data_IF_027343597165
#
_entry.id   IF_027343597165
#
_cell.length_a   1.000
_cell.length_b   1.000
_cell.length_c   1.000
_cell.angle_alpha   90.00
_cell.angle_beta   90.00
_cell.angle_gamma   90.00
#
_symmetry.space_group_name_H-M   'P 1'
#
loop_
_entity.id
_entity.type
_entity.pdbx_description
1 polymer ?
#
# COMPACT_ATOMS: atom_id res chain seq x y z
N UNK A 1 43.02 28.43 -64.99
CA UNK A 1 42.20 29.65 -64.80
C UNK A 1 41.01 28.75 -64.36
N UNK A 2 40.13 29.87 -63.60
CA UNK A 2 38.67 29.35 -63.56
C UNK A 2 38.14 28.03 -62.99
N UNK A 3 37.95 27.73 -61.88
CA UNK A 3 37.19 28.30 -60.87
C UNK A 3 35.73 28.46 -60.82
N UNK A 4 35.01 27.60 -60.77
CA UNK A 4 33.21 27.42 -60.43
C UNK A 4 32.89 26.54 -59.31
N UNK A 5 32.76 27.53 -58.48
CA UNK A 5 32.21 26.98 -57.39
C UNK A 5 30.70 26.92 -57.54
N UNK A 6 30.29 25.42 -57.36
CA UNK A 6 28.52 25.67 -57.76
C UNK A 6 27.76 25.63 -56.28
N UNK A 7 27.48 27.68 -56.80
CA UNK A 7 26.33 28.05 -55.26
C UNK A 7 25.07 27.09 -55.53
N UNK A 8 24.75 26.36 -54.21
CA UNK A 8 23.68 25.20 -54.63
C UNK A 8 22.51 26.19 -53.24
N UNK A 9 21.50 26.84 -53.55
CA UNK A 9 20.88 27.51 -52.75
C UNK A 9 20.25 27.20 -52.10
N UNK A 10 20.38 27.59 -50.53
CA UNK A 10 20.21 27.10 -48.99
C UNK A 10 18.51 28.02 -49.32
N UNK A 11 17.54 26.81 -49.70
CA UNK A 11 16.34 27.39 -49.48
C UNK A 11 15.73 27.75 -47.83
N UNK A 12 16.07 29.06 -47.04
CA UNK A 12 15.44 28.99 -46.18
C UNK A 12 14.06 28.83 -45.50
N UNK A 13 13.99 27.40 -45.33
CA UNK A 13 12.15 26.86 -45.02
C UNK A 13 11.52 27.70 -43.50
N UNK A 14 11.64 29.22 -43.42
CA UNK A 14 10.98 29.79 -42.35
C UNK A 14 9.58 28.93 -42.23
N UNK A 15 9.57 27.94 -41.52
CA UNK A 15 7.93 27.50 -40.68
C UNK A 15 7.54 28.26 -39.90
N UNK A 16 6.83 29.33 -40.40
CA UNK A 16 6.16 30.35 -40.00
C UNK A 16 5.36 29.49 -38.58
N UNK A 17 5.72 29.90 -37.48
CA UNK A 17 4.63 29.87 -35.92
C UNK A 17 3.16 30.68 -37.03
N UNK A 18 2.10 29.67 -37.52
CA UNK A 18 0.88 30.08 -37.52
C UNK A 18 0.34 29.40 -36.19
N UNK A 19 0.24 30.77 -35.46
CA UNK A 19 -0.51 31.05 -34.49
C UNK A 19 -2.14 30.63 -34.64
N UNK A 20 -2.63 29.46 -34.42
CA UNK A 20 -4.03 29.48 -34.30
C UNK A 20 -4.28 29.65 -33.04
N UNK A 21 -4.43 30.92 -32.38
CA UNK A 21 -5.63 31.39 -32.39
C UNK A 21 -7.12 30.33 -32.33
N UNK A 22 -7.13 29.06 -32.06
CA UNK A 22 -8.48 28.20 -32.10
C UNK A 22 -9.59 29.35 -30.65
N UNK A 23 -10.35 29.37 -31.45
CA UNK A 23 -11.67 29.95 -30.99
C UNK A 23 -11.76 29.00 -29.53
N UNK A 24 -11.97 29.85 -28.49
CA UNK A 24 -12.34 29.42 -27.00
C UNK A 24 -14.04 28.58 -27.40
N UNK A 25 -14.37 28.14 -27.30
CA UNK A 25 -15.53 27.19 -27.17
C UNK A 25 -16.03 27.53 -25.81
N UNK A 26 -16.22 28.33 -25.04
CA UNK A 26 -16.74 28.29 -23.82
C UNK A 26 -17.41 27.39 -23.59
N UNK A 27 -16.89 25.93 -22.99
CA UNK A 27 -17.63 25.17 -22.62
C UNK A 27 -19.07 25.77 -21.63
N UNK A 28 -19.93 25.44 -21.95
CA UNK A 28 -21.13 25.65 -20.70
C UNK A 28 -21.47 24.91 -19.74
N UNK A 29 -20.24 23.86 -19.76
CA UNK A 29 -19.81 22.65 -18.63
C UNK A 29 -19.09 23.20 -17.62
N UNK A 30 -19.15 23.70 -16.43
CA UNK A 30 -18.23 24.18 -15.38
C UNK A 30 -16.75 22.95 -15.75
N UNK A 31 -16.41 23.06 -14.43
CA UNK A 31 -15.09 22.29 -13.82
C UNK A 31 -14.93 21.11 -14.24
N UNK A 32 -16.62 20.38 -13.26
CA UNK A 32 -16.47 19.05 -13.45
C UNK A 32 -16.76 18.54 -14.64
N UNK A 33 -16.45 17.87 -15.65
CA UNK A 33 -16.83 17.13 -17.09
C UNK A 33 -17.86 15.98 -17.16
N UNK A 34 -18.58 15.88 -16.74
CA UNK A 34 -20.19 14.72 -16.26
C UNK A 34 -19.21 13.32 -17.40
N UNK A 35 -18.84 13.89 -18.33
CA UNK A 35 -18.61 12.48 -19.24
C UNK A 35 -16.90 12.51 -19.12
N UNK A 36 -15.81 12.64 -18.30
CA UNK A 36 -14.47 12.50 -18.18
C UNK A 36 -14.84 11.00 -17.41
N UNK A 37 -13.77 10.47 -17.95
CA UNK A 37 -13.05 8.91 -17.22
C UNK A 37 -12.53 9.47 -16.48
N UNK A 38 -12.87 9.43 -15.11
CA UNK A 38 -11.94 9.46 -13.91
C UNK A 38 -11.21 9.03 -13.75
N UNK A 39 -11.61 7.27 -13.86
CA UNK A 39 -10.08 6.60 -13.61
C UNK A 39 -9.11 6.48 -14.25
N UNK A 40 -9.51 6.58 -15.73
CA UNK A 40 -8.17 6.65 -17.06
C UNK A 40 -7.85 8.25 -16.63
N UNK A 41 -8.17 9.56 -16.49
CA UNK A 41 -7.57 10.53 -16.06
C UNK A 41 -6.66 10.67 -14.77
N UNK A 42 -7.46 9.33 -13.40
CA UNK A 42 -6.17 9.20 -12.30
C UNK A 42 -5.45 8.82 -12.24
N UNK A 43 -5.29 7.46 -13.67
CA UNK A 43 -4.25 7.05 -13.89
C UNK A 43 -3.21 7.62 -15.14
N UNK A 44 -3.88 8.59 -15.80
CA UNK A 44 -2.63 9.36 -16.79
C UNK A 44 -2.17 9.98 -15.65
N UNK A 45 -2.35 10.27 -14.70
CA UNK A 45 -1.68 11.66 -13.72
C UNK A 45 -1.01 10.86 -12.59
N UNK A 46 -1.50 9.57 -12.00
CA UNK A 46 0.05 8.65 -11.91
C UNK A 46 1.04 8.52 -12.27
N UNK A 47 0.92 7.88 -13.75
CA UNK A 47 1.68 8.13 -14.92
C UNK A 47 2.88 9.01 -15.21
N UNK A 48 2.34 10.15 -15.03
CA UNK A 48 3.00 11.61 -15.94
C UNK A 48 3.58 11.87 -14.13
N UNK A 49 3.28 11.41 -12.80
CA UNK A 49 3.53 11.89 -11.30
C UNK A 49 4.82 10.94 -11.08
N UNK A 50 4.75 9.77 -11.96
CA UNK A 50 5.63 8.93 -11.51
C UNK A 50 7.04 9.74 -12.19
N UNK A 51 6.77 10.01 -13.37
CA UNK A 51 7.82 10.48 -14.51
C UNK A 51 8.41 11.63 -14.02
N UNK A 52 8.01 12.51 -13.07
CA UNK A 52 8.41 14.04 -12.70
C UNK A 52 8.21 14.04 -11.39
N UNK A 53 8.39 12.98 -10.65
CA UNK A 53 8.33 12.80 -9.28
C UNK A 53 7.35 14.04 -8.95
N UNK A 54 6.35 14.36 -9.25
CA UNK A 54 5.02 15.46 -8.83
C UNK A 54 4.21 14.28 -7.92
N UNK A 55 3.19 14.79 -6.94
CA UNK A 55 2.33 14.46 -6.17
C UNK A 55 1.31 14.39 -6.88
N UNK A 56 -0.30 13.73 -6.96
CA UNK A 56 -1.71 13.77 -7.43
C UNK A 56 -2.46 14.26 -6.81
N UNK A 57 -3.34 15.55 -7.00
CA UNK A 57 -4.27 16.08 -6.40
C UNK A 57 -5.66 15.57 -7.20
N UNK A 58 -6.41 14.46 -6.14
CA UNK A 58 -7.85 14.70 -6.88
C UNK A 58 -8.95 15.52 -6.26
N UNK A 59 -9.54 16.49 -6.95
CA UNK A 59 -10.37 17.15 -6.58
C UNK A 59 -11.75 16.67 -6.51
N UNK A 60 -12.45 16.54 -6.02
CA UNK A 60 -13.89 15.64 -6.15
C UNK A 60 -15.00 16.87 -6.01
N UNK A 61 -16.08 17.00 -6.49
CA UNK A 61 -16.70 18.48 -6.68
C UNK A 61 -17.97 17.99 -7.64
N UNK A 62 -18.60 19.00 -7.67
CA UNK A 62 -19.46 19.22 -9.08
C UNK A 62 -20.08 20.31 -9.10
N UNK A 63 -20.87 20.21 -10.68
CA UNK A 63 -20.93 21.71 -11.44
C UNK A 63 -22.07 22.88 -10.28
N UNK A 64 -22.83 22.05 -9.46
CA UNK A 64 -23.93 22.43 -8.49
C UNK A 64 -23.44 23.02 -7.01
N UNK A 65 -22.12 22.69 -6.96
CA UNK A 65 -21.43 22.87 -5.99
C UNK A 65 -21.03 24.17 -5.67
N UNK A 66 -21.51 25.61 -4.91
CA UNK A 66 -20.42 26.78 -4.83
C UNK A 66 -19.29 26.74 -4.43
N UNK A 67 -19.45 25.68 -2.85
CA UNK A 67 -18.15 25.73 -2.42
C UNK A 67 -16.96 25.15 -3.16
N UNK A 68 -17.59 24.40 -4.36
CA UNK A 68 -16.53 23.83 -5.18
C UNK A 68 -15.99 24.69 -5.97
N UNK A 69 -16.64 25.75 -6.56
CA UNK A 69 -16.35 26.90 -7.47
C UNK A 69 -15.67 27.87 -6.67
N UNK A 70 -16.03 28.02 -5.22
CA UNK A 70 -14.88 29.10 -4.74
C UNK A 70 -13.71 28.37 -4.92
N UNK A 71 -13.45 27.16 -3.85
CA UNK A 71 -12.23 26.38 -3.87
C UNK A 71 -11.46 26.30 -4.97
N UNK A 72 -11.89 26.60 -6.22
CA UNK A 72 -11.19 26.50 -7.59
C UNK A 72 -10.52 27.98 -7.83
N UNK A 73 -11.88 28.82 -7.63
CA UNK A 73 -11.25 30.48 -7.65
C UNK A 73 -10.01 30.43 -6.83
N UNK A 74 -9.72 30.41 -6.09
CA UNK A 74 -8.60 30.11 -5.36
C UNK A 74 -7.34 29.42 -5.69
N UNK A 75 -7.69 28.20 -6.63
CA UNK A 75 -6.46 27.53 -7.15
C UNK A 75 -5.99 28.38 -8.51
N UNK A 76 -6.37 29.21 -8.81
CA UNK A 76 -6.32 29.92 -10.09
C UNK A 76 -5.53 31.73 -9.73
N UNK A 77 -5.19 32.14 -8.17
CA UNK A 77 -4.34 32.46 -7.87
C UNK A 77 -3.07 32.80 -7.78
N UNK A 78 -2.63 33.57 -7.96
CA UNK A 78 -1.12 33.24 -8.48
C UNK A 78 -0.11 32.56 -8.05
N UNK A 79 -0.09 32.67 -6.82
CA UNK A 79 0.28 31.92 -5.88
C UNK A 79 0.47 30.54 -5.58
N UNK A 80 -1.14 30.10 -5.56
CA UNK A 80 -1.88 28.73 -5.69
C UNK A 80 -1.37 27.89 -7.03
N UNK A 81 -1.91 28.88 -8.04
CA UNK A 81 -1.35 28.10 -9.37
C UNK A 81 -0.12 27.91 -9.80
N UNK A 82 0.74 28.80 -9.55
CA UNK A 82 2.20 28.80 -9.36
C UNK A 82 2.81 27.37 -8.34
N UNK A 83 2.53 27.34 -7.24
CA UNK A 83 2.71 25.90 -6.22
C UNK A 83 2.58 24.33 -6.86
N UNK A 84 0.49 24.29 -7.50
CA UNK A 84 -0.27 23.18 -7.80
C UNK A 84 0.39 23.25 -9.04
N UNK A 85 0.81 23.97 -10.16
CA UNK A 85 1.66 23.70 -11.22
C UNK A 85 2.86 22.87 -10.99
N UNK A 86 3.54 23.44 -10.09
CA UNK A 86 4.56 22.85 -9.88
C UNK A 86 4.88 21.97 -9.30
N UNK A 87 4.01 21.46 -8.53
CA UNK A 87 3.91 19.92 -7.25
C UNK A 87 2.61 19.12 -7.42
N UNK A 88 1.81 19.05 -7.98
CA UNK A 88 0.61 18.19 -8.86
C UNK A 88 0.73 17.87 -10.23
N UNK A 89 0.04 16.52 -10.30
CA UNK A 89 -1.09 16.51 -11.60
C UNK A 89 -2.20 16.76 -10.98
N UNK A 90 -3.34 17.61 -11.59
CA UNK A 90 -4.72 17.66 -11.04
C UNK A 90 -5.45 16.94 -11.22
N UNK A 91 -6.65 16.19 -11.19
CA UNK A 91 -7.54 15.55 -11.51
C UNK A 91 -8.68 16.11 -10.84
N UNK A 92 -9.63 17.01 -11.76
CA UNK A 92 -10.91 16.75 -11.53
C UNK A 92 -12.26 15.70 -11.39
N UNK A 93 -12.53 15.61 -10.37
CA UNK A 93 -13.58 14.39 -10.24
C UNK A 93 -15.14 14.62 -10.03
N UNK A 94 -15.78 14.67 -11.03
CA UNK A 94 -17.27 15.11 -11.34
C UNK A 94 -18.13 13.81 -10.36
N UNK A 95 -18.67 14.63 -9.27
CA UNK A 95 -19.22 13.68 -8.66
C UNK A 95 -21.32 13.38 -8.85
N UNK A 96 -21.67 14.52 -9.49
CA UNK A 96 -22.98 14.56 -10.05
C UNK A 96 -23.29 15.07 -9.02
N UNK A 97 -25.12 14.45 -9.11
CA UNK A 97 -25.62 14.77 -7.49
C UNK A 97 -25.42 13.44 -6.83
N UNK A 98 -24.04 13.47 -6.51
CA UNK A 98 -23.70 12.00 -5.38
C UNK A 98 -23.86 10.70 -6.06
N UNK A 99 -24.32 10.55 -7.60
CA UNK A 99 -24.38 9.58 -8.06
C UNK A 99 -23.13 9.01 -9.17
N UNK A 100 -22.53 10.10 -9.49
CA UNK A 100 -20.98 9.62 -10.67
C UNK A 100 -20.02 9.26 -9.42
N UNK A 101 -19.25 8.72 -10.51
CA UNK A 101 -17.61 8.18 -9.24
C UNK A 101 -17.44 7.78 -7.94
N UNK A 102 -18.89 7.56 -7.73
CA UNK A 102 -18.85 6.51 -5.90
C UNK A 102 -17.81 5.51 -5.80
N UNK A 103 -17.36 4.93 -6.73
CA UNK A 103 -16.56 3.78 -6.57
C UNK A 103 -14.92 4.12 -6.50
N UNK A 104 -15.16 5.67 -7.85
CA UNK A 104 -13.44 6.25 -7.25
C UNK A 104 -13.44 7.18 -5.84
N UNK A 105 -14.60 7.47 -5.40
CA UNK A 105 -14.43 8.04 -4.35
C UNK A 105 -14.05 6.92 -2.59
N UNK A 106 -15.01 5.73 -3.12
CA UNK A 106 -14.46 4.73 -2.09
C UNK A 106 -13.17 4.13 -2.33
N UNK A 107 -12.52 4.15 -3.79
CA UNK A 107 -11.02 3.53 -3.81
C UNK A 107 -10.58 4.77 -2.86
N UNK A 108 -10.62 6.05 -2.95
CA UNK A 108 -9.54 6.91 -1.92
C UNK A 108 -9.97 7.04 -0.94
N UNK A 109 -10.67 6.49 -0.50
CA UNK A 109 -10.97 6.95 1.33
C UNK A 109 -12.45 7.78 1.91
N UNK A 110 -13.90 7.09 0.36
CA UNK A 110 -14.78 7.38 0.49
C UNK A 110 -14.96 9.39 1.23
N UNK A 111 -14.03 9.85 -0.39
CA UNK A 111 -13.52 11.19 0.14
C UNK A 111 -14.57 12.50 -0.26
N UNK A 112 -15.97 12.00 -0.61
CA UNK A 112 -17.66 12.85 -0.56
C UNK A 112 -18.21 12.89 0.68
N UNK A 113 -17.65 11.76 1.54
CA UNK A 113 -18.35 11.94 2.81
C UNK A 113 -17.38 13.03 3.67
N UNK A 114 -17.86 13.65 5.21
CA UNK A 114 -19.04 14.26 4.59
C UNK A 114 -20.04 15.25 4.20
N UNK A 115 -19.21 15.36 2.93
CA UNK A 115 -19.65 16.59 1.12
C UNK A 115 -18.54 16.67 0.47
N UNK A 116 -18.61 17.67 -0.57
CA UNK A 116 -17.67 18.35 -1.73
C UNK A 116 -17.84 19.91 -1.22
N UNK A 117 -16.33 21.19 -1.89
CA UNK A 117 -15.28 19.56 -2.13
C UNK A 117 -14.38 18.93 -1.19
N UNK A 118 -13.94 17.58 -1.96
CA UNK A 118 -12.74 16.92 -1.26
C UNK A 118 -11.70 16.77 -2.15
N UNK A 119 -10.24 16.91 -1.08
CA UNK A 119 -9.43 17.32 -1.83
C UNK A 119 -8.73 15.66 -1.66
N UNK A 120 -7.93 14.55 -2.73
CA UNK A 120 -6.98 13.66 -1.74
C UNK A 120 -5.82 14.25 -2.35
N UNK A 121 -5.00 14.01 -1.83
CA UNK A 121 -3.55 14.58 -2.10
C UNK A 121 -2.77 12.58 -2.31
N UNK A 122 -2.17 11.84 -3.51
CA UNK A 122 -1.63 10.99 -3.80
C UNK A 122 -0.21 10.95 -4.19
N UNK A 123 0.66 10.48 -3.43
CA UNK A 123 1.57 10.27 -3.63
C UNK A 123 1.99 9.76 -5.54
N UNK A 124 2.98 10.07 -5.85
CA UNK A 124 3.72 9.44 -7.57
C UNK A 124 3.12 7.88 -7.46
N UNK A 125 3.29 7.29 -6.32
CA UNK A 125 2.82 5.67 -6.38
C UNK A 125 1.74 5.24 -6.00
N UNK A 126 0.31 5.93 -6.14
CA UNK A 126 -0.87 5.89 -6.06
C UNK A 126 -1.42 5.91 -4.67
N UNK A 127 -0.10 6.03 -3.41
CA UNK A 127 -0.32 5.88 -1.94
C UNK A 127 -1.53 7.58 -1.42
N UNK A 128 -2.25 7.36 -1.03
CA UNK A 128 -3.13 8.43 -0.46
C UNK A 128 -1.94 8.86 0.88
N UNK A 129 -2.05 10.13 0.56
CA UNK A 129 -1.14 10.80 1.97
C UNK A 129 -1.51 11.89 2.86
N UNK A 130 -2.74 12.48 1.99
CA UNK A 130 -3.50 13.51 2.68
C UNK A 130 -4.73 13.65 2.30
N UNK A 131 -5.92 13.92 3.19
CA UNK A 131 -7.04 14.09 3.04
C UNK A 131 -7.23 15.68 3.68
N UNK A 132 -8.37 16.24 2.70
CA UNK A 132 -8.97 17.29 3.19
C UNK A 132 -10.32 17.57 2.44
N UNK A 133 -11.18 17.07 3.70
CA UNK A 133 -12.73 17.47 3.23
C UNK A 133 -14.17 18.12 3.97
N UNK A 134 -14.59 18.66 2.90
CA UNK A 134 -15.62 19.43 4.14
C UNK A 134 -15.68 20.51 4.86
N UNK A 135 -16.16 20.76 5.78
CA UNK A 135 -15.63 21.57 7.40
C UNK A 135 -14.41 22.12 7.19
N UNK A 136 -13.62 21.43 6.56
CA UNK A 136 -11.81 21.57 7.08
C UNK A 136 -11.74 22.53 6.09
N UNK A 137 -12.32 22.73 4.66
CA UNK A 137 -12.12 23.54 3.69
C UNK A 137 -12.84 24.81 3.79
N UNK A 138 -13.60 24.70 5.34
CA UNK A 138 -14.01 26.34 5.52
C UNK A 138 -13.31 27.39 5.62
N UNK A 139 -12.42 26.90 6.14
CA UNK A 139 -11.59 28.29 6.65
C UNK A 139 -10.69 28.98 5.53
N UNK A 140 -10.42 27.92 4.33
CA UNK A 140 -9.99 28.48 3.17
C UNK A 140 -10.38 29.32 2.43
N UNK A 141 -9.91 30.84 2.56
CA UNK A 141 -10.54 31.95 1.94
C UNK A 141 -9.08 32.56 1.00
N UNK A 142 -8.17 32.08 0.69
CA UNK A 142 -7.05 32.53 -0.01
C UNK A 142 -6.44 31.97 -0.68
N UNK A 143 -5.16 32.01 -1.30
CA UNK A 143 -4.49 30.93 -2.42
C UNK A 143 -3.34 30.43 -1.27
N UNK A 144 -2.94 31.63 -0.68
CA UNK A 144 -2.15 31.06 0.54
C UNK A 144 -2.41 30.47 1.61
N UNK A 145 -3.48 30.60 1.62
CA UNK A 145 -4.74 29.06 2.87
C UNK A 145 -4.43 27.56 1.59
N UNK A 146 -4.73 27.80 0.87
CA UNK A 146 -4.41 26.70 -0.75
C UNK A 146 -2.99 25.79 -0.94
N UNK A 147 -2.17 27.10 -0.81
CA UNK A 147 -0.71 26.29 0.08
C UNK A 147 -0.32 25.67 0.78
N UNK A 148 -0.76 26.64 1.97
CA UNK A 148 -0.36 25.98 3.47
C UNK A 148 -1.01 24.35 3.98
N UNK A 149 -2.36 24.93 3.51
CA UNK A 149 -2.80 23.27 3.54
C UNK A 149 -2.37 21.98 2.60
N UNK A 150 -2.39 22.32 1.52
CA UNK A 150 -1.29 21.52 0.26
C UNK A 150 -0.04 21.00 0.85
N UNK A 151 0.67 22.19 1.17
CA UNK A 151 2.20 21.99 1.78
C UNK A 151 2.30 21.33 2.98
N UNK A 152 1.10 21.32 3.86
CA UNK A 152 1.28 20.62 5.58
C UNK A 152 1.04 19.21 4.93
N UNK A 153 -0.03 18.72 4.00
CA UNK A 153 0.03 17.50 3.75
C UNK A 153 1.23 16.53 3.21
N UNK A 154 1.72 17.27 2.11
CA UNK A 154 3.00 17.05 1.82
C UNK A 154 4.65 16.79 2.73
N UNK A 155 4.30 18.17 3.23
CA UNK A 155 5.70 18.07 4.53
C UNK A 155 5.60 17.29 5.60
N UNK A 156 3.92 16.85 6.05
CA UNK A 156 4.04 15.73 6.96
C UNK A 156 4.28 14.56 6.63
N UNK A 157 4.75 14.32 4.79
CA UNK A 157 5.12 13.31 4.65
C UNK A 157 6.99 13.61 4.27
N UNK A 158 7.33 14.99 3.69
CA UNK A 158 8.40 15.05 3.52
C UNK A 158 9.44 14.73 5.15
N UNK A 159 9.29 14.95 6.09
CA UNK A 159 9.80 14.79 7.43
C UNK A 159 10.62 13.29 7.34
N UNK A 160 9.73 12.84 6.30
CA UNK A 160 10.25 11.43 5.94
C UNK A 160 10.68 11.26 4.79
N UNK A 161 11.58 12.33 4.16
CA UNK A 161 12.00 12.72 3.07
C UNK A 161 12.88 11.57 1.79
N UNK A 162 11.68 12.09 1.09
CA UNK A 162 12.81 11.38 -0.64
C UNK A 162 12.97 10.01 -0.81
N UNK A 163 12.02 9.25 -1.47
CA UNK A 163 11.70 8.55 -1.55
C UNK A 163 12.21 7.98 -3.07
N UNK A 164 13.25 8.42 -3.46
CA UNK A 164 14.03 7.67 -4.91
C UNK A 164 12.99 5.71 -4.48
N UNK A 165 12.84 5.48 -5.37
CA UNK A 165 12.26 4.19 -5.30
C UNK A 165 12.41 3.22 -3.89
N UNK A 166 12.03 2.94 -2.95
CA UNK A 166 12.13 1.98 -1.85
C UNK A 166 12.49 0.85 -2.41
N UNK A 167 13.91 0.33 -2.31
CA UNK A 167 14.35 -0.41 -2.68
C UNK A 167 13.62 -1.79 -2.12
N UNK A 168 12.64 -3.07 -2.44
CA UNK A 168 12.18 -4.07 -2.26
C UNK A 168 12.35 -4.29 -0.84
N UNK A 169 11.56 -4.88 0.02
CA UNK A 169 11.88 -4.97 1.42
C UNK A 169 12.55 -6.21 1.39
N UNK A 170 14.37 -6.60 1.55
CA UNK A 170 15.30 -7.28 1.26
C UNK A 170 15.33 -8.07 2.81
N UNK A 171 15.26 -9.49 2.48
CA UNK A 171 15.10 -10.03 3.70
C UNK A 171 17.03 -10.79 3.93
N UNK A 172 17.26 -10.46 4.89
CA UNK A 172 18.63 -11.16 4.90
C UNK A 172 18.95 -12.44 4.60
N UNK A 173 19.59 -12.84 3.62
CA UNK A 173 19.90 -14.29 3.28
C UNK A 173 20.84 -15.02 3.95
N UNK A 174 21.28 -14.59 4.96
CA UNK A 174 21.87 -15.48 6.16
C UNK A 174 21.06 -15.66 6.73
N UNK A 175 19.78 -15.15 7.01
CA UNK A 175 18.50 -16.16 7.80
C UNK A 175 18.00 -16.78 6.70
N UNK A 176 18.13 -17.29 5.82
CA UNK A 176 17.18 -18.40 4.75
C UNK A 176 18.08 -19.65 5.41
N UNK A 177 17.64 -20.06 6.02
CA UNK A 177 17.94 -21.77 6.42
C UNK A 177 17.45 -22.38 6.85
N UNK A 178 17.17 -23.95 7.07
CA UNK A 178 16.04 -24.84 7.62
C UNK A 178 16.40 -24.56 8.90
N UNK A 179 15.24 -24.31 9.79
CA UNK A 179 14.90 -24.05 10.85
C UNK A 179 13.27 -24.91 10.84
N UNK A 180 13.16 -24.49 13.17
CA UNK A 180 12.07 -24.95 13.03
C UNK A 180 11.87 -24.41 15.02
N UNK A 181 10.69 -23.47 14.66
CA UNK A 181 10.32 -22.51 16.06
C UNK A 181 9.03 -22.75 16.50
N UNK A 182 9.13 -23.01 17.94
CA UNK A 182 7.68 -23.54 18.62
C UNK A 182 7.52 -22.31 19.39
N UNK A 183 6.37 -21.84 19.64
CA UNK A 183 5.75 -20.64 20.42
C UNK A 183 4.48 -21.10 21.34
N UNK A 184 4.12 -21.22 22.44
CA UNK A 184 3.39 -21.16 23.57
C UNK A 184 2.73 -20.27 23.14
N UNK A 185 1.20 -20.51 23.11
CA UNK A 185 0.14 -20.03 22.92
C UNK A 185 -0.69 -19.35 24.11
N UNK A 186 -0.52 -18.32 24.50
CA UNK A 186 -1.41 -17.43 26.01
C UNK A 186 -2.82 -16.75 25.48
N UNK A 187 -3.84 -16.78 25.66
CA UNK A 187 -5.22 -16.77 25.27
C UNK A 187 -5.71 -16.05 26.83
N UNK A 188 -6.09 -14.77 26.82
CA UNK A 188 -7.28 -14.44 27.96
C UNK A 188 -6.27 -14.86 29.43
N UNK A 189 -4.75 -15.26 29.74
CA UNK A 189 -4.52 -15.47 30.88
C UNK A 189 -3.97 -16.67 30.95
N UNK A 190 -5.31 -17.60 30.03
CA UNK A 190 -4.52 -19.29 29.91
C UNK A 190 -3.33 -19.48 28.66
N UNK A 191 -2.93 -20.26 29.66
CA UNK A 191 -1.81 -21.30 28.61
C UNK A 191 -2.18 -22.40 27.93
N UNK A 192 -2.20 -23.16 26.65
CA UNK A 192 -2.63 -23.91 26.26
C UNK A 192 -3.01 -24.64 24.92
N UNK A 193 -2.09 -23.79 24.39
CA UNK A 193 -1.57 -23.97 22.80
C UNK A 193 -0.20 -23.63 22.34
N UNK A 194 0.00 -24.14 20.98
CA UNK A 194 0.93 -24.17 20.61
C UNK A 194 1.16 -23.48 18.98
N UNK A 195 2.41 -22.81 18.78
CA UNK A 195 2.32 -22.23 17.48
C UNK A 195 3.54 -22.35 16.76
N UNK A 196 3.93 -23.66 16.03
CA UNK A 196 5.68 -23.93 15.46
C UNK A 196 5.35 -23.22 13.74
N UNK A 197 6.27 -22.43 13.67
CA UNK A 197 7.07 -22.41 12.36
C UNK A 197 8.22 -23.09 11.94
N UNK A 198 7.95 -23.44 10.86
CA UNK A 198 8.72 -24.23 10.19
C UNK A 198 9.77 -23.63 8.62
N UNK A 199 10.53 -23.97 8.38
CA UNK A 199 11.41 -23.10 7.05
C UNK A 199 12.19 -24.16 6.48
N UNK A 200 12.16 -24.61 5.33
CA UNK A 200 12.88 -25.76 4.67
C UNK A 200 13.29 -24.91 3.76
N UNK A 201 14.18 -25.08 3.29
CA UNK A 201 15.90 -24.47 2.33
C UNK A 201 15.76 -25.87 1.33
N UNK A 202 15.18 -25.50 0.28
CA UNK A 202 15.68 -26.66 -1.22
C UNK A 202 16.62 -25.92 -1.80
N UNK A 203 17.17 -26.31 -2.97
CA UNK A 203 17.77 -26.02 -4.20
C UNK A 203 16.90 -24.47 -5.34
N UNK A 204 15.49 -25.24 -5.22
CA UNK A 204 14.83 -24.22 -6.15
C UNK A 204 13.61 -23.67 -5.45
N UNK A 205 13.44 -23.82 -4.31
CA UNK A 205 12.29 -23.04 -3.35
C UNK A 205 12.55 -23.46 -1.92
N UNK A 206 12.29 -21.87 -1.03
CA UNK A 206 11.74 -22.26 -0.05
C UNK A 206 10.63 -22.84 0.36
N UNK A 207 9.99 -23.33 1.63
CA UNK A 207 8.80 -23.65 2.22
C UNK A 207 8.66 -23.18 3.64
N UNK A 208 7.62 -22.33 3.82
CA UNK A 208 7.58 -22.43 5.24
C UNK A 208 5.96 -23.15 5.53
N UNK A 209 6.06 -23.49 7.00
CA UNK A 209 4.90 -24.04 7.39
C UNK A 209 4.53 -23.58 8.87
N UNK A 210 3.21 -23.37 9.10
CA UNK A 210 2.65 -23.28 10.27
C UNK A 210 1.66 -24.31 10.52
N UNK A 211 1.91 -24.27 11.54
CA UNK A 211 0.97 -25.19 12.77
C UNK A 211 0.98 -24.57 13.84
N UNK A 212 -1.14 -24.42 14.23
CA UNK A 212 -1.25 -23.40 15.41
C UNK A 212 -2.30 -25.06 16.23
N UNK A 213 -1.90 -25.04 17.10
CA UNK A 213 -3.24 -25.86 18.05
C UNK A 213 -3.05 -25.27 19.59
N UNK A 214 -4.34 -25.91 20.25
CA UNK A 214 -5.35 -25.30 21.49
C UNK A 214 -5.59 -26.27 21.69
N UNK A 215 -5.31 -26.72 23.08
CA UNK A 215 -5.76 -27.76 23.69
C UNK A 215 -6.31 -29.55 22.57
N UNK A 216 -4.25 -29.86 22.13
CA UNK A 216 -4.27 -30.70 21.33
C UNK A 216 -5.56 -30.69 19.89
N UNK A 217 -6.32 -29.40 19.80
CA UNK A 217 -6.67 -29.55 18.65
C UNK A 217 -6.49 -28.98 17.59
N UNK A 218 -6.27 -29.07 16.19
CA UNK A 218 -5.70 -28.44 15.36
C UNK A 218 -6.38 -27.06 15.35
N UNK A 219 -5.88 -25.77 14.73
CA UNK A 219 -6.98 -24.97 14.62
C UNK A 219 -6.40 -24.39 13.47
N UNK A 220 -5.13 -24.48 12.67
CA UNK A 220 -4.09 -24.19 11.94
C UNK A 220 -3.38 -24.73 11.21
N UNK A 221 -3.86 -24.78 9.48
CA UNK A 221 -2.40 -25.53 8.90
C UNK A 221 -2.14 -24.87 7.95
N UNK A 222 -0.77 -24.12 7.74
CA UNK A 222 -0.86 -23.36 6.81
C UNK A 222 0.45 -23.76 5.71
N UNK A 223 0.89 -23.54 4.70
CA UNK A 223 1.92 -24.11 3.59
C UNK A 223 2.12 -22.70 2.64
N UNK A 224 3.36 -22.44 2.83
CA UNK A 224 3.61 -21.22 1.51
C UNK A 224 5.04 -22.03 0.98
N UNK A 225 4.74 -22.07 -0.28
CA UNK A 225 6.23 -22.10 -0.89
C UNK A 225 6.27 -20.92 -1.80
N UNK A 226 7.87 -20.84 -1.57
CA UNK A 226 8.71 -19.45 -2.25
C UNK A 226 9.26 -20.02 -3.15
N UNK A 227 9.77 -18.65 -4.21
CA UNK A 227 10.37 -19.31 -4.82
C UNK A 227 11.95 -18.95 -4.49
N UNK A 228 12.93 -19.85 -4.81
CA UNK A 228 14.08 -19.98 -4.04
C UNK A 228 15.35 -18.68 -3.96
N UNK A 229 14.94 -17.88 -5.44
CA UNK A 229 15.74 -16.94 -5.67
C UNK A 229 15.35 -15.87 -5.14
N UNK A 230 14.26 -15.41 -5.40
CA UNK A 230 13.15 -14.28 -4.91
C UNK A 230 12.70 -14.37 -3.85
N UNK A 231 12.76 -15.32 -3.33
CA UNK A 231 11.92 -15.65 -2.17
C UNK A 231 10.13 -14.83 -2.10
N UNK A 232 9.72 -15.12 -3.55
CA UNK A 232 8.09 -14.60 -3.66
C UNK A 232 7.75 -15.56 -3.66
N UNK A 233 6.25 -15.32 -3.04
CA UNK A 233 5.85 -16.77 -2.61
C UNK A 233 4.93 -17.51 -4.26
N UNK A 234 4.74 -18.29 -4.55
CA UNK A 234 4.28 -19.54 -5.80
C UNK A 234 3.02 -20.27 -5.50
N UNK A 235 3.21 -20.61 -4.13
CA UNK A 235 1.83 -21.20 -3.91
C UNK A 235 1.73 -21.03 -2.39
N UNK A 236 0.07 -21.16 -2.13
CA UNK A 236 -0.34 -20.79 -0.40
C UNK A 236 -1.43 -22.23 -0.56
N UNK A 237 -0.92 -23.10 0.83
CA UNK A 237 -2.50 -23.33 1.16
C UNK A 237 -2.81 -23.11 2.76
N UNK A 238 -4.09 -23.07 3.11
CA UNK A 238 -3.76 -23.06 4.73
C UNK A 238 -5.43 -23.69 4.54
N UNK A 239 -5.68 -24.11 6.32
CA UNK A 239 -6.76 -24.97 6.19
C UNK A 239 -6.90 -24.80 8.13
N UNK A 240 -8.02 -24.02 8.17
CA UNK A 240 -8.33 -23.76 9.74
C UNK A 240 -10.13 -24.74 9.91
N UNK A 241 -10.74 -24.79 10.99
CA UNK A 241 -12.07 -24.97 10.84
C UNK A 241 -12.61 -24.54 9.97
N UNK A 242 -12.38 -22.80 10.22
CA UNK A 242 -13.57 -22.04 9.28
C UNK A 242 -13.14 -21.88 7.76
N UNK A 243 -12.28 -22.45 7.66
CA UNK A 243 -11.90 -22.10 5.97
C UNK A 243 -10.22 -22.92 5.53
N UNK A 244 -10.93 -23.61 3.95
CA UNK A 244 -9.66 -23.97 3.18
C UNK A 244 -9.14 -22.62 1.95
N UNK A 245 -8.01 -22.52 1.80
CA UNK A 245 -7.60 -21.76 0.67
C UNK A 245 -6.72 -22.25 0.79
N UNK A 246 -6.34 -21.80 -1.35
CA UNK A 246 -5.64 -22.23 -2.14
C UNK A 246 -5.39 -21.24 -3.13
N UNK A 247 -3.80 -20.71 -3.23
CA UNK A 247 -3.52 -19.56 -3.78
C UNK A 247 -2.63 -20.47 -4.42
N UNK A 248 -2.32 -19.15 -5.99
CA UNK A 248 -1.15 -19.13 -6.61
C UNK A 248 -0.80 -17.96 -7.04
N UNK A 249 0.53 -17.53 -6.63
CA UNK A 249 0.90 -16.28 -7.00
C UNK A 249 1.93 -16.54 -8.50
N UNK A 250 1.62 -16.36 -9.49
CA UNK A 250 2.28 -16.09 -10.99
C UNK A 250 1.85 -14.84 -12.05
N UNK A 251 2.79 -14.05 -12.73
CA UNK A 251 2.50 -13.50 -13.75
C UNK A 251 1.77 -12.05 -13.22
N UNK A 252 2.25 -11.52 -12.06
CA UNK A 252 1.52 -10.27 -11.79
C UNK A 252 0.05 -10.29 -11.29
N UNK A 253 -0.19 -11.89 -10.82
CA UNK A 253 -1.48 -12.29 -10.73
C UNK A 253 -1.23 -13.15 -9.07
N UNK A 254 -2.95 -13.16 -8.55
CA UNK A 254 -3.06 -14.01 -7.43
C UNK A 254 -4.16 -14.64 -7.75
N UNK A 255 -4.29 -15.96 -7.96
CA UNK A 255 -5.14 -16.80 -8.27
C UNK A 255 -5.74 -17.57 -7.05
N UNK A 256 -6.92 -17.62 -6.63
CA UNK A 256 -7.21 -18.68 -5.99
C UNK A 256 -8.78 -19.21 -4.98
N UNK A 257 -8.68 -20.23 -4.91
CA UNK A 257 -10.52 -20.82 -4.08
C UNK A 257 -10.24 -20.50 -2.58
N UNK A 258 -11.39 -20.01 -2.11
CA UNK A 258 -11.71 -20.14 -0.77
C UNK A 258 -13.08 -20.75 -0.67
N UNK A 259 -12.36 -22.05 0.48
CA UNK A 259 -13.99 -22.78 1.25
C UNK A 259 -14.25 -22.56 2.22
N UNK A 260 -15.70 -22.26 2.55
CA UNK A 260 -15.80 -22.35 3.81
C UNK A 260 -17.08 -23.42 4.68
N UNK A 261 -17.16 -23.65 5.28
CA UNK A 261 -18.43 -24.58 5.54
C UNK A 261 -19.97 -24.05 5.87
N UNK A 262 -20.91 -24.36 5.47
CA UNK A 262 -21.58 -23.84 5.42
C UNK A 262 -22.86 -24.76 5.65
N UNK A 263 -23.15 -25.74 7.27
CA UNK A 263 -24.10 -26.31 7.98
C UNK A 263 -25.05 -25.75 7.46
N UNK A 264 -26.25 -26.43 7.29
CA UNK A 264 -26.45 -28.18 6.90
C UNK A 264 -26.41 -28.10 5.17
N UNK A 265 -26.11 -27.02 4.40
CA UNK A 265 -25.74 -26.92 3.02
C UNK A 265 -24.44 -27.28 2.62
N UNK A 266 -24.37 -27.22 1.22
CA UNK A 266 -22.93 -27.62 0.68
C UNK A 266 -21.84 -26.10 1.22
N UNK A 267 -20.63 -26.24 1.15
CA UNK A 267 -19.50 -25.46 1.12
C UNK A 267 -19.70 -24.35 0.53
N UNK A 268 -19.70 -23.27 0.85
CA UNK A 268 -19.60 -21.85 0.43
C UNK A 268 -17.90 -21.73 -0.82
N UNK A 269 -18.18 -21.73 -1.61
CA UNK A 269 -16.55 -21.42 -3.04
C UNK A 269 -16.79 -19.94 -3.58
N UNK A 270 -15.60 -19.47 -3.05
CA UNK A 270 -15.17 -17.99 -3.64
C UNK A 270 -13.77 -18.24 -4.39
N UNK A 271 -13.75 -18.47 -5.98
CA UNK A 271 -12.64 -18.23 -6.84
C UNK A 271 -12.60 -16.66 -7.38
N UNK A 272 -11.03 -16.67 -7.14
CA UNK A 272 -10.77 -15.24 -7.61
C UNK A 272 -9.47 -15.20 -8.44
N UNK A 273 -9.46 -14.24 -9.10
CA UNK A 273 -8.15 -14.27 -10.47
C UNK A 273 -7.97 -12.43 -10.15
N UNK A 274 -6.97 -11.97 -9.08
CA UNK A 274 -6.89 -10.36 -9.22
C UNK A 274 -5.46 -10.04 -9.65
N UNK A 275 -4.94 -9.03 -10.30
CA UNK A 275 -3.86 -8.50 -10.69
C UNK A 275 -3.23 -7.66 -9.11
N UNK A 276 -1.74 -8.29 -9.02
CA UNK A 276 -1.21 -8.36 -7.94
C UNK A 276 0.21 -7.85 -8.16
N UNK A 277 0.76 -6.88 -7.47
CA UNK A 277 1.98 -6.23 -7.52
C UNK A 277 3.13 -6.93 -7.33
N UNK A 278 4.14 -7.08 -7.85
CA UNK A 278 5.08 -8.13 -7.90
C UNK A 278 5.77 -8.15 -6.71
N UNK A 279 5.70 -7.26 -5.66
CA UNK A 279 6.08 -7.21 -4.20
C UNK A 279 5.57 -7.31 -2.94
N UNK A 280 4.17 -8.26 -3.64
CA UNK A 280 2.93 -8.28 -2.96
C UNK A 280 3.24 -10.14 -2.17
N UNK A 281 3.44 -9.78 -0.77
CA UNK A 281 3.21 -11.15 0.01
C UNK A 281 1.97 -11.74 0.37
N UNK A 282 1.74 -13.03 0.63
CA UNK A 282 0.42 -13.46 1.46
C UNK A 282 0.69 -13.12 2.99
N UNK A 283 -0.04 -13.26 3.55
CA UNK A 283 -0.47 -12.62 4.80
C UNK A 283 -0.06 -13.92 5.83
N UNK A 284 0.11 -15.00 5.18
CA UNK A 284 1.55 -16.19 5.52
C UNK A 284 2.24 -16.13 6.12
N UNK A 285 3.22 -15.20 5.37
CA UNK A 285 4.27 -14.99 4.86
C UNK A 285 4.78 -14.18 6.12
N UNK A 286 4.18 -13.64 6.91
CA UNK A 286 4.50 -12.84 8.15
C UNK A 286 5.23 -13.05 9.28
N UNK A 287 5.50 -14.69 9.52
CA UNK A 287 6.19 -15.45 10.05
C UNK A 287 7.50 -15.78 9.80
N UNK A 288 7.80 -15.37 8.33
CA UNK A 288 9.02 -16.22 7.97
C UNK A 288 9.47 -14.40 7.37
N UNK A 289 8.75 -13.43 7.19
CA UNK A 289 9.72 -12.30 7.11
C UNK A 289 10.08 -11.20 7.77
N UNK A 290 9.32 -11.22 9.03
CA UNK A 290 9.60 -10.65 10.13
C UNK A 290 10.76 -10.54 10.87
N UNK A 291 11.24 -12.03 11.18
CA UNK A 291 12.80 -12.32 11.61
C UNK A 291 13.84 -11.92 10.44
N UNK A 292 13.81 -12.12 9.32
CA UNK A 292 14.75 -12.36 8.15
C UNK A 292 14.61 -10.29 7.76
N UNK A 293 14.06 -9.43 8.15
CA UNK A 293 14.55 -8.26 8.04
C UNK A 293 15.25 -7.79 8.39
N UNK A 294 16.18 -6.90 7.63
CA UNK A 294 17.18 -5.96 7.84
C UNK A 294 16.79 -4.73 9.21
N UNK A 295 16.97 -5.02 10.75
CA UNK A 295 16.35 -5.01 11.71
C UNK A 295 17.05 -3.79 12.18
N UNK A 296 17.31 -2.59 11.52
CA UNK A 296 17.88 -1.44 11.39
C UNK A 296 17.04 -0.34 12.71
N UNK A 297 17.71 -0.34 13.72
CA UNK A 297 16.86 0.59 15.05
C UNK A 297 15.98 2.06 14.11
N UNK A 298 15.06 2.36 14.74
CA UNK A 298 14.33 3.57 13.81
C UNK A 298 13.67 3.33 12.45
N UNK A 299 14.29 2.18 11.74
CA UNK A 299 13.58 2.10 10.46
C UNK A 299 12.31 1.69 10.45
N UNK A 300 11.25 1.94 9.37
CA UNK A 300 9.86 1.47 8.76
C UNK A 300 10.47 0.59 7.51
N UNK A 301 9.82 -0.53 7.53
CA UNK A 301 9.40 -1.52 6.18
C UNK A 301 8.28 -1.39 6.11
N UNK A 302 7.70 -1.33 4.53
CA UNK A 302 6.38 -1.11 3.90
C UNK A 302 6.33 -2.53 3.50
N UNK A 303 5.22 -3.09 3.79
CA UNK A 303 5.21 -4.61 3.27
C UNK A 303 3.94 -4.22 2.40
N UNK A 304 3.56 -5.02 1.21
CA UNK A 304 2.02 -4.76 0.70
C UNK A 304 1.59 -6.77 1.13
N UNK A 305 0.91 -6.64 1.44
CA UNK A 305 -0.28 -7.95 1.54
C UNK A 305 -1.57 -8.25 1.53
N UNK A 306 -1.06 -9.47 0.87
CA UNK A 306 -2.51 -9.75 0.30
C UNK A 306 -3.40 -10.46 1.39
N UNK A 307 -4.64 -9.85 1.29
CA UNK A 307 -5.46 -10.96 2.32
C UNK A 307 -6.44 -11.77 1.55
N UNK A 308 -6.74 -12.69 1.63
CA UNK A 308 -7.43 -13.38 1.24
C UNK A 308 -9.04 -13.37 1.62
N UNK A 309 -9.09 -12.57 2.67
CA UNK A 309 -10.85 -12.59 3.13
C UNK A 309 -11.11 -11.45 2.41
N UNK A 310 -10.59 -10.21 2.46
CA UNK A 310 -10.53 -8.75 1.78
C UNK A 310 -10.79 -8.89 -0.03
N UNK A 311 -9.81 -10.14 -0.27
CA UNK A 311 -9.51 -9.92 -1.55
C UNK A 311 -8.86 -8.57 -2.02
N UNK A 312 -7.71 -7.99 -0.98
CA UNK A 312 -7.40 -6.73 -1.21
C UNK A 312 -6.11 -7.48 -0.94
N UNK A 313 -4.97 -6.44 -1.29
CA UNK A 313 -3.40 -5.89 -0.76
C UNK A 313 -3.51 -4.54 0.34
N UNK A 314 -3.26 -4.55 1.51
CA UNK A 314 -2.78 -3.87 1.86
C UNK A 314 -1.73 -2.90 2.65
N UNK A 315 -1.25 -2.16 2.79
CA UNK A 315 -0.23 -1.82 3.42
C UNK A 315 0.53 -1.75 4.77
N UNK A 316 1.17 -2.54 4.95
CA UNK A 316 1.69 -3.32 6.67
C UNK A 316 2.63 -2.39 7.23
N UNK A 317 2.95 -1.64 8.08
CA UNK A 317 4.14 -0.65 8.67
C UNK A 317 4.57 -1.22 9.32
N UNK A 318 5.85 -1.78 9.47
CA UNK A 318 6.99 -2.94 10.39
C UNK A 318 8.19 -1.91 10.77
N UNK A 319 7.90 -0.98 12.06
CA UNK A 319 8.85 -0.17 12.75
C UNK A 319 9.70 -0.67 13.88
N UNK A 320 11.06 -1.27 13.16
CA UNK A 320 11.87 -0.85 14.33
C UNK A 320 12.14 -0.33 15.27
N UNK A 321 12.30 -0.90 16.17
CA UNK A 321 12.28 -0.18 17.66
C UNK A 321 13.81 -0.37 18.17
N UNK A 322 14.10 0.27 19.48
CA UNK A 322 15.57 0.12 19.85
C UNK A 322 16.16 -1.45 20.23
N UNK A 323 17.34 -2.25 20.19
CA UNK A 323 17.54 -3.52 21.02
C UNK A 323 17.07 -3.22 22.57
N UNK A 324 16.14 -4.18 23.15
CA UNK A 324 15.32 -4.18 24.27
C UNK A 324 15.75 -5.53 24.82
N UNK A 325 15.93 -6.01 26.65
CA UNK A 325 15.86 -6.80 27.40
C UNK A 325 14.59 -7.13 27.06
N UNK A 326 14.55 -8.44 26.56
CA UNK A 326 13.12 -9.18 26.45
C UNK A 326 12.94 -10.29 27.67
N UNK A 327 12.22 -9.98 29.00
CA UNK A 327 11.71 -10.95 29.88
C UNK A 327 11.24 -11.99 29.41
N UNK A 328 11.67 -13.36 29.27
CA UNK A 328 10.92 -14.54 28.82
C UNK A 328 11.08 -15.92 30.24
N UNK A 329 10.11 -16.78 30.05
CA UNK A 329 9.94 -17.65 31.39
C UNK A 329 11.55 -18.54 31.53
N UNK A 330 12.28 -18.58 30.36
CA UNK A 330 13.52 -19.23 30.29
C UNK A 330 14.63 -18.25 30.85
N UNK A 331 14.43 -17.03 30.71
CA UNK A 331 15.27 -16.11 31.24
C UNK A 331 14.98 -14.31 30.08
N UNK A 332 16.11 -13.78 30.64
CA UNK A 332 16.05 -12.45 29.49
C UNK A 332 16.96 -12.46 28.51
N UNK A 333 16.21 -12.43 27.48
CA UNK A 333 17.25 -12.29 25.89
C UNK A 333 16.99 -11.17 25.19
N UNK A 334 17.76 -10.22 24.61
CA UNK A 334 18.43 -9.45 23.99
C UNK A 334 17.24 -9.64 22.40
N UNK A 335 16.98 -8.42 22.41
CA UNK A 335 15.68 -8.46 20.88
C UNK A 335 15.44 -7.13 20.44
N UNK A 336 14.84 -6.96 19.25
CA UNK A 336 14.23 -6.30 19.18
C UNK A 336 12.70 -5.83 19.21
N UNK A 337 12.10 -4.66 19.68
CA UNK A 337 10.51 -4.77 19.33
C UNK A 337 10.39 -3.94 18.11
N UNK A 338 9.18 -4.93 17.46
CA UNK A 338 8.58 -4.52 16.19
C UNK A 338 7.46 -4.19 16.41
N UNK A 339 6.75 -2.95 16.26
CA UNK A 339 5.61 -2.76 15.68
C UNK A 339 4.98 -2.40 14.27
N UNK A 340 3.65 -3.18 14.43
CA UNK A 340 3.12 -3.98 13.17
C UNK A 340 1.75 -3.26 13.09
N UNK A 341 1.58 -2.23 11.86
CA UNK A 341 0.54 -1.40 12.17
C UNK A 341 -0.08 -1.67 10.50
N UNK A 342 -1.59 -1.72 10.34
CA UNK A 342 -2.26 -1.81 9.00
C UNK A 342 -3.31 -2.62 9.04
N UNK A 343 -4.46 -2.30 7.89
CA UNK A 343 -5.52 -2.62 8.04
C UNK A 343 -5.91 -4.17 7.53
N UNK A 344 -4.90 -4.96 8.86
CA UNK A 344 -5.57 -6.03 8.35
C UNK A 344 -6.11 -7.29 9.54
N UNK A 345 -7.52 -7.57 8.91
CA UNK A 345 -7.97 -8.33 10.36
C UNK A 345 -7.30 -9.28 11.31
N UNK A 346 -6.45 -9.23 12.62
CA UNK A 346 -6.25 -10.35 13.27
C UNK A 346 -4.59 -10.48 12.80
N UNK A 347 -4.34 -8.98 12.63
CA UNK A 347 -2.70 -9.25 12.90
C UNK A 347 -1.96 -8.80 13.67
N UNK A 348 -1.27 -9.72 14.56
CA UNK A 348 -0.07 -9.04 15.28
C UNK A 348 0.00 -8.11 15.36
N UNK A 349 0.11 -7.24 16.90
CA UNK A 349 0.64 -5.78 16.98
C UNK A 349 2.07 -5.09 17.40
N UNK A 350 2.33 -6.83 18.03
CA UNK A 350 4.04 -6.51 18.14
C UNK A 350 4.38 -7.59 17.61
N UNK A 351 5.89 -7.74 17.52
CA UNK A 351 6.71 -8.99 17.44
C UNK A 351 8.04 -8.37 18.08
N UNK A 352 8.64 -9.63 18.48
CA UNK A 352 10.13 -9.56 19.52
C UNK A 352 11.32 -10.65 18.65
N UNK A 353 11.66 -9.87 17.82
CA UNK A 353 13.02 -11.31 17.44
C UNK A 353 14.36 -10.75 18.35
N UNK A 354 14.53 -12.45 18.21
CA UNK A 354 15.71 -12.47 19.19
C UNK A 354 17.39 -11.39 17.96
N UNK A 355 18.17 -10.51 19.05
CA UNK A 355 18.62 -9.15 18.60
C UNK A 355 20.10 -10.28 17.58
N UNK A 356 20.26 -11.48 18.45
CA UNK A 356 21.84 -12.48 18.26
C UNK A 356 21.12 -13.19 16.73
N UNK A 357 22.23 -13.36 15.81
CA UNK A 357 22.36 -14.44 15.12
C UNK A 357 22.20 -16.03 15.55
N UNK A 358 21.77 -16.99 14.76
CA UNK A 358 20.49 -16.60 14.15
C UNK A 358 19.00 -15.70 14.69
N UNK A 359 18.60 -14.93 14.03
CA UNK A 359 17.91 -14.31 14.68
C UNK A 359 15.66 -15.40 14.46
N UNK A 360 15.25 -15.46 15.49
CA UNK A 360 14.57 -15.89 15.81
C UNK A 360 13.09 -15.14 16.54
N UNK A 361 11.70 -15.42 16.00
CA UNK A 361 10.81 -14.82 16.79
C UNK A 361 11.18 -14.98 18.21
N UNK A 362 10.65 -14.84 19.32
CA UNK A 362 10.60 -14.47 20.36
C UNK A 362 9.40 -14.85 21.64
N UNK A 363 8.72 -13.58 20.52
CA UNK A 363 7.13 -13.07 21.24
C UNK A 363 6.75 -12.73 20.28
N UNK A 364 5.14 -12.70 20.06
CA UNK A 364 4.51 -12.15 19.13
C UNK A 364 3.03 -11.45 20.20
N UNK A 365 2.54 -10.33 19.97
CA UNK A 365 1.87 -10.08 20.81
C UNK A 365 0.19 -9.51 19.84
N UNK A 366 -0.73 -10.15 20.06
CA UNK A 366 -2.14 -10.01 18.99
C UNK A 366 -3.44 -9.05 19.76
N UNK A 367 -4.18 -8.99 19.01
CA UNK A 367 -5.22 -8.18 19.41
C UNK A 367 -6.43 -9.17 20.05
N UNK A 368 -6.65 -8.87 21.23
CA UNK A 368 -8.04 -9.48 22.42
C UNK A 368 -6.90 -10.08 23.43
N UNK A 369 -5.82 -9.61 23.48
CA UNK A 369 -4.79 -10.15 24.67
C UNK A 369 -4.19 -11.54 24.44
N UNK A 370 -4.06 -12.05 23.05
CA UNK A 370 -3.60 -13.36 22.54
C UNK A 370 -1.77 -13.09 22.70
N UNK A 371 -0.85 -13.95 23.37
CA UNK A 371 0.30 -13.63 23.07
C UNK A 371 0.66 -15.18 22.89
N UNK A 372 1.84 -15.08 21.79
CA UNK A 372 2.79 -16.22 21.25
C UNK A 372 4.34 -15.97 22.00
N UNK A 373 4.80 -16.80 22.60
CA UNK A 373 6.26 -16.64 23.84
C UNK A 373 6.98 -18.15 23.26
N UNK A 374 8.18 -17.43 23.70
CA UNK A 374 9.05 -18.67 23.45
C UNK A 374 9.29 -18.99 24.68
N UNK A 375 8.90 -20.54 24.71
CA UNK A 375 9.17 -21.12 26.49
C UNK A 375 10.60 -21.43 26.51
N UNK A 376 11.67 -21.24 25.69
CA UNK A 376 13.38 -21.86 25.99
C UNK A 376 14.17 -20.47 24.81
#
# INVERSE_FOLDING_TARGET
>A
MVGVRRVVPVVAMTIGLTSCAGLGLLSLGGPYVSHANARADIQTALLEAQADHKFVLLDFGANWCAPCHALRALFHTPHAASYLLATFHLVYIDVGNFNRNGDVARKYGSATWPGIPALIVLASSGEVIGFVTGKALSPVSSGDDVVRLLSAAVDRTASTGSALPRPAVELDPAQIRTSADTLGVRAAGESGGTFVFKLEVGSDSVTSTIVSSWHDTLLQRALTVYDGLSLRPKEVWDSTDAEQVHLTYAAGRVRGTRVSPNPPGPPDTVNFDLATDPSTVDRRSVPFIVPRLALVPGTTAVIPIFDSWTLRTHPVRLVTGDRTRLALPAGTVDAYRIDVTGDLRNLPQTWYVSADLPRRTLRSEWPRHTVLESAQ
#
